data_IF_419804488355
#
_entry.id   IF_419804488355
#
_cell.length_a   1.000
_cell.length_b   1.000
_cell.length_c   1.000
_cell.angle_alpha   90.00
_cell.angle_beta   90.00
_cell.angle_gamma   90.00
#
_symmetry.space_group_name_H-M   'P 1'
#
loop_
_entity.id
_entity.type
_entity.pdbx_description
1 polymer ?
#
# COMPACT_ATOMS: atom_id res chain seq x y z
N UNK A 1 32.04 -21.85 -22.65
CA UNK A 1 30.57 -22.22 -21.33
C UNK A 1 30.54 -21.63 -20.51
N UNK A 2 29.17 -20.52 -20.43
CA UNK A 2 28.97 -20.07 -19.82
C UNK A 2 28.87 -20.45 -18.25
N UNK A 3 28.84 -20.26 -17.54
CA UNK A 3 28.21 -20.60 -16.15
C UNK A 3 26.92 -19.42 -15.66
N UNK A 4 26.12 -19.62 -15.82
CA UNK A 4 24.83 -18.45 -15.19
C UNK A 4 25.06 -19.06 -14.06
N UNK A 5 25.52 -18.26 -12.64
CA UNK A 5 25.10 -18.28 -11.54
C UNK A 5 23.93 -17.67 -11.24
N UNK A 6 23.18 -18.81 -11.57
CA UNK A 6 21.54 -18.39 -11.05
C UNK A 6 21.77 -17.55 -9.48
N UNK A 7 20.62 -16.26 -9.24
CA UNK A 7 20.98 -15.76 -7.99
C UNK A 7 19.94 -16.74 -7.01
N UNK A 8 20.48 -16.93 -5.43
CA UNK A 8 19.79 -17.80 -4.94
C UNK A 8 18.04 -17.55 -4.60
N UNK A 9 17.81 -16.11 -5.09
CA UNK A 9 16.51 -15.62 -5.27
C UNK A 9 15.77 -16.52 -6.82
N UNK A 10 16.59 -16.94 -7.66
CA UNK A 10 15.98 -17.66 -8.77
C UNK A 10 15.56 -18.82 -8.64
N UNK A 11 16.21 -19.63 -7.70
CA UNK A 11 15.94 -20.74 -7.45
C UNK A 11 15.13 -21.50 -6.34
N UNK A 12 14.42 -20.21 -5.82
CA UNK A 12 13.34 -20.63 -4.79
C UNK A 12 12.12 -20.52 -5.78
N UNK A 13 11.06 -21.45 -5.66
CA UNK A 13 9.87 -21.84 -6.29
C UNK A 13 9.37 -20.68 -6.06
N UNK A 14 8.37 -19.96 -6.91
CA UNK A 14 7.92 -18.63 -7.02
C UNK A 14 6.80 -19.26 -6.18
N UNK A 15 5.87 -20.17 -6.11
CA UNK A 15 4.42 -20.59 -5.22
C UNK A 15 5.01 -20.35 -3.56
N UNK A 16 6.39 -20.58 -3.25
CA UNK A 16 7.30 -20.34 -1.72
C UNK A 16 7.03 -19.05 -1.60
N UNK A 17 7.58 -18.59 -2.43
CA UNK A 17 7.64 -16.72 -2.14
C UNK A 17 7.42 -15.95 -1.69
N UNK A 18 5.32 -15.80 -2.03
CA UNK A 18 4.67 -15.22 -1.47
C UNK A 18 4.04 -15.86 0.43
N UNK A 19 4.49 -17.05 0.97
CA UNK A 19 4.33 -17.54 2.06
C UNK A 19 5.88 -16.89 2.87
N UNK A 20 7.37 -16.57 2.10
CA UNK A 20 8.31 -16.43 2.68
C UNK A 20 7.98 -14.87 3.27
N UNK A 21 7.99 -14.09 1.65
CA UNK A 21 7.26 -12.98 1.95
C UNK A 21 5.85 -12.26 2.81
N UNK A 22 5.24 -13.05 3.44
CA UNK A 22 4.54 -12.70 4.42
C UNK A 22 4.61 -12.29 5.80
N UNK A 23 6.29 -12.57 6.19
CA UNK A 23 7.02 -12.29 7.33
C UNK A 23 7.60 -10.63 6.93
N UNK A 24 7.76 -10.66 5.80
CA UNK A 24 8.97 -9.14 5.35
C UNK A 24 7.91 -7.73 5.57
N UNK A 25 8.04 -7.04 6.40
CA UNK A 25 7.43 -5.92 6.64
C UNK A 25 7.05 -5.03 5.57
N UNK A 26 6.72 -3.64 5.10
CA UNK A 26 6.72 -3.14 4.10
C UNK A 26 8.07 -2.62 3.61
N UNK A 27 8.80 -2.40 4.39
CA UNK A 27 10.15 -1.34 4.08
C UNK A 27 10.95 -2.56 3.42
N UNK A 28 10.90 -3.87 3.57
CA UNK A 28 11.17 -4.97 3.21
C UNK A 28 11.13 -5.31 1.92
N UNK A 29 9.38 -5.12 1.51
CA UNK A 29 8.97 -5.47 0.25
C UNK A 29 9.51 -4.61 -1.04
N UNK A 30 9.46 -2.93 -0.29
CA UNK A 30 9.43 -2.25 -1.04
C UNK A 30 11.30 -2.29 -2.09
N UNK A 31 11.88 -2.65 -0.84
CA UNK A 31 13.16 -2.79 -1.25
C UNK A 31 13.19 -4.16 -2.43
N UNK A 32 12.44 -5.44 -2.00
CA UNK A 32 12.70 -6.62 -2.35
C UNK A 32 12.05 -6.58 -3.99
N UNK A 33 10.94 -5.52 -4.12
CA UNK A 33 10.21 -5.49 -5.27
C UNK A 33 10.89 -4.92 -6.26
N UNK A 34 12.11 -4.40 -5.92
CA UNK A 34 13.37 -3.59 -6.60
C UNK A 34 14.25 -4.47 -7.20
N UNK A 35 14.46 -5.35 -6.94
CA UNK A 35 15.17 -6.71 -7.39
C UNK A 35 15.08 -7.40 -8.28
N UNK A 36 13.56 -8.14 -8.82
CA UNK A 36 13.57 -8.47 -9.79
C UNK A 36 12.22 -8.49 -10.64
N UNK A 37 11.74 -8.46 -11.70
CA UNK A 37 9.99 -9.39 -11.71
C UNK A 37 9.49 -10.04 -11.24
N UNK A 38 10.16 -11.22 -10.58
CA UNK A 38 9.60 -12.11 -10.15
C UNK A 38 9.79 -12.28 -8.47
N UNK A 39 10.34 -11.21 -8.07
CA UNK A 39 10.08 -10.82 -6.76
C UNK A 39 9.10 -9.94 -6.54
N UNK A 40 8.57 -9.23 -7.56
CA UNK A 40 7.71 -7.80 -7.78
C UNK A 40 6.40 -8.69 -7.66
N UNK A 41 6.31 -9.82 -8.54
CA UNK A 41 5.43 -10.53 -8.94
C UNK A 41 4.47 -10.91 -7.42
N UNK A 42 5.83 -11.98 -7.01
CA UNK A 42 5.92 -12.46 -5.62
C UNK A 42 4.91 -11.92 -4.41
N UNK A 43 6.04 -10.40 -4.23
CA UNK A 43 5.33 -9.75 -3.44
C UNK A 43 3.90 -9.31 -3.78
N UNK A 44 3.74 -9.05 -4.70
CA UNK A 44 1.78 -8.79 -5.22
C UNK A 44 1.10 -9.73 -5.26
N UNK A 45 1.25 -10.82 -4.94
CA UNK A 45 0.38 -12.25 -4.84
C UNK A 45 0.33 -12.49 -2.94
N UNK A 46 1.50 -11.98 -2.24
CA UNK A 46 1.76 -12.07 -1.24
C UNK A 46 0.68 -11.06 -0.02
N UNK A 47 0.14 -11.71 1.00
CA UNK A 47 -0.40 -11.23 2.05
C UNK A 47 0.31 -10.43 2.91
N UNK A 48 0.08 -8.82 2.67
CA UNK A 48 0.76 -8.55 4.23
C UNK A 48 0.36 -8.22 5.40
N UNK A 49 0.51 -8.89 6.39
CA UNK A 49 0.06 -8.82 7.54
C UNK A 49 0.75 -7.61 8.81
N UNK A 50 -0.20 -6.13 8.84
CA UNK A 50 0.18 -5.17 9.81
C UNK A 50 -0.37 -5.23 11.17
N UNK A 51 -0.10 -6.24 12.10
CA UNK A 51 -0.24 -6.41 13.12
C UNK A 51 0.34 -5.47 14.66
N UNK A 52 1.30 -4.52 14.26
CA UNK A 52 1.95 -4.12 14.97
C UNK A 52 0.85 -2.96 15.74
N UNK A 53 1.24 -2.61 17.17
CA UNK A 53 0.84 -1.41 17.93
C UNK A 53 1.10 -0.09 17.64
N UNK A 54 2.40 0.11 17.23
CA UNK A 54 2.73 1.52 17.52
C UNK A 54 2.72 2.20 15.96
N UNK A 55 1.92 3.27 15.49
CA UNK A 55 1.75 4.19 14.57
C UNK A 55 2.58 5.48 14.66
N UNK A 56 3.70 5.73 14.07
CA UNK A 56 4.61 7.01 13.96
C UNK A 56 3.83 8.06 12.36
N UNK A 57 3.28 8.97 13.04
CA UNK A 57 2.44 9.81 12.42
C UNK A 57 3.49 10.71 11.67
N UNK A 58 3.18 10.42 10.64
CA UNK A 58 4.28 11.69 9.92
C UNK A 58 3.54 12.41 8.94
N UNK A 59 2.87 14.27 8.97
CA UNK A 59 1.82 14.33 8.43
C UNK A 59 2.12 15.28 7.46
N UNK A 60 2.26 15.76 6.09
CA UNK A 60 2.13 16.38 5.39
C UNK A 60 0.76 16.29 4.62
N UNK A 61 -0.21 17.46 4.31
CA UNK A 61 -0.78 17.92 3.04
C UNK A 61 -2.14 16.86 2.49
N UNK A 62 -3.24 16.96 2.82
CA UNK A 62 -4.54 17.06 1.71
C UNK A 62 -4.42 15.55 1.70
N UNK A 63 -4.45 14.78 1.67
CA UNK A 63 -5.15 13.24 1.68
C UNK A 63 -4.50 12.50 2.52
N UNK A 64 -4.62 11.87 3.86
CA UNK A 64 -3.69 10.77 4.50
C UNK A 64 -4.24 9.43 4.34
N UNK A 65 -3.85 8.21 3.55
CA UNK A 65 -4.34 6.97 4.45
C UNK A 65 -3.02 6.14 4.83
N UNK A 66 -3.74 5.75 6.15
CA UNK A 66 -2.18 5.00 6.94
C UNK A 66 -3.51 3.40 6.70
N UNK A 67 -2.68 2.90 5.99
CA UNK A 67 -3.04 0.91 6.22
C UNK A 67 -2.14 0.54 7.34
N UNK A 68 -2.87 0.30 8.09
CA UNK A 68 -1.63 -0.10 9.63
C UNK A 68 -0.76 1.14 10.15
N UNK A 69 0.51 0.65 10.38
CA UNK A 69 1.50 1.06 10.72
C UNK A 69 2.66 1.73 9.62
N UNK A 70 2.48 1.85 8.40
CA UNK A 70 3.17 1.52 7.71
C UNK A 70 3.17 2.31 6.23
N UNK A 71 2.04 2.32 5.26
CA UNK A 71 1.85 3.04 4.48
C UNK A 71 0.89 3.89 4.11
N UNK A 72 1.69 5.38 3.88
CA UNK A 72 1.09 6.38 4.08
C UNK A 72 1.27 7.04 2.16
N UNK A 73 0.33 6.93 1.67
CA UNK A 73 0.31 7.08 0.19
C UNK A 73 -0.50 8.71 0.21
N UNK A 74 0.26 10.07 0.17
CA UNK A 74 -0.44 11.56 -0.03
C UNK A 74 -0.20 11.31 -1.93
N UNK A 75 -1.49 12.62 -2.29
CA UNK A 75 -1.46 13.10 -3.61
C UNK A 75 -1.01 14.49 -3.19
N UNK A 76 0.51 14.80 -3.98
CA UNK A 76 0.78 16.15 -4.23
C UNK A 76 -0.06 17.23 -5.28
N UNK A 77 0.34 18.37 -5.15
CA UNK A 77 -0.19 19.40 -6.06
C UNK A 77 0.30 19.16 -7.34
N UNK A 78 0.60 18.59 -8.19
CA UNK A 78 1.07 18.38 -9.57
C UNK A 78 0.54 17.54 -10.09
N UNK A 79 -0.14 16.88 -10.55
CA UNK A 79 -0.75 15.86 -11.67
C UNK A 79 -2.31 15.90 -11.62
N UNK A 80 -2.93 16.51 -12.00
CA UNK A 80 -4.46 16.48 -12.21
C UNK A 80 -5.11 15.38 -12.36
N UNK A 81 -4.55 14.24 -13.46
CA UNK A 81 -5.26 12.97 -13.78
C UNK A 81 -4.74 12.05 -13.77
N UNK A 82 -3.26 11.66 -13.52
CA UNK A 82 -2.98 10.53 -12.58
C UNK A 82 -2.37 9.77 -11.68
N UNK A 83 -2.60 10.52 -10.90
CA UNK A 83 -2.14 10.67 -9.13
C UNK A 83 -2.89 9.26 -8.52
N UNK A 84 -4.42 9.06 -8.53
CA UNK A 84 -5.38 8.53 -7.72
C UNK A 84 -5.27 6.85 -8.21
N UNK A 85 -4.97 6.82 -9.84
CA UNK A 85 -4.63 5.45 -10.37
C UNK A 85 -3.50 4.87 -10.03
N UNK A 86 -2.71 5.71 -10.28
CA UNK A 86 -1.08 5.04 -9.91
C UNK A 86 -0.84 4.81 -8.27
N UNK A 87 -1.53 5.57 -7.77
CA UNK A 87 -1.51 4.90 -6.26
C UNK A 87 -2.20 3.70 -5.77
N UNK A 88 -3.51 3.68 -6.58
CA UNK A 88 -4.44 2.39 -6.27
C UNK A 88 -3.30 0.93 -6.84
N UNK A 89 -2.73 1.21 -8.15
CA UNK A 89 -1.57 0.65 -9.15
C UNK A 89 -0.28 0.39 -7.98
N UNK A 90 0.33 1.18 -6.96
CA UNK A 90 1.14 0.90 -6.38
C UNK A 90 1.05 -0.06 -5.74
N UNK A 91 -0.06 -0.25 -4.65
CA UNK A 91 -0.46 -0.56 -3.67
C UNK A 91 -1.21 -1.88 -4.32
N UNK A 92 -1.59 -2.38 -5.09
CA UNK A 92 -1.64 -3.65 -5.55
C UNK A 92 -0.42 -4.32 -5.74
N UNK A 93 0.39 -3.45 -6.35
CA UNK A 93 1.77 -4.16 -7.05
C UNK A 93 2.51 -4.30 -5.49
N UNK A 94 1.95 -3.75 -4.65
CA UNK A 94 2.82 -3.94 -2.78
C UNK A 94 2.19 -5.16 -2.19
N UNK A 95 0.94 -5.45 -2.43
CA UNK A 95 0.15 -6.44 -2.00
C UNK A 95 -1.34 -6.56 -2.90
N UNK A 96 -1.79 -7.62 -2.96
CA UNK A 96 -3.06 -8.44 -2.90
C UNK A 96 -4.05 -8.02 -1.82
N UNK A 97 -4.15 -8.68 -0.93
CA UNK A 97 -4.60 -8.73 0.76
C UNK A 97 -3.47 -8.04 1.45
N UNK A 98 -4.30 -7.24 2.69
CA UNK A 98 -3.65 -6.43 3.40
C UNK A 98 -4.56 -6.93 4.93
N UNK A 99 -3.85 -7.59 5.67
CA UNK A 99 -4.56 -7.91 7.15
C UNK A 99 -3.99 -6.73 8.20
N UNK A 100 -4.52 -5.52 8.50
CA UNK A 100 -4.65 -4.77 8.92
C UNK A 100 -5.97 -4.69 10.55
N UNK A 101 -5.07 -4.13 11.68
CA UNK A 101 -6.06 -3.59 12.57
C UNK A 101 -7.13 -2.60 12.41
N UNK A 102 -6.96 -1.58 11.62
CA UNK A 102 -7.41 -0.23 11.28
C UNK A 102 -7.25 -0.12 9.86
N UNK A 103 -7.70 0.91 9.30
CA UNK A 103 -7.92 1.65 8.51
C UNK A 103 -8.18 3.45 8.68
N UNK A 104 -7.38 4.33 8.12
CA UNK A 104 -7.26 5.56 8.44
C UNK A 104 -7.50 6.00 7.52
N UNK A 105 -8.27 7.12 7.06
CA UNK A 105 -8.29 8.31 6.06
C UNK A 105 -9.12 9.43 6.57
N UNK A 106 -7.50 10.40 6.90
CA UNK A 106 -7.84 11.21 7.23
C UNK A 106 -7.78 12.77 6.57
N UNK A 107 -9.02 13.90 6.73
CA UNK A 107 -8.72 14.70 6.24
C UNK A 107 -8.84 15.06 4.42
N UNK A 108 -9.86 13.78 4.42
CA UNK A 108 -10.33 13.26 2.77
C UNK A 108 -11.46 14.96 2.24
N UNK A 109 -10.94 15.23 1.04
CA UNK A 109 -11.75 16.56 0.02
C UNK A 109 -12.42 15.90 -0.74
N UNK A 110 -13.71 15.01 -0.75
CA UNK A 110 -14.74 14.49 -1.35
C UNK A 110 -15.19 14.78 -2.70
N UNK A 111 -14.61 16.35 -2.71
CA UNK A 111 -14.83 16.95 -3.89
C UNK A 111 -13.95 16.96 -4.78
N UNK A 112 -12.48 16.62 -4.14
CA UNK A 112 -11.83 16.34 -4.88
C UNK A 112 -11.07 14.60 -5.81
N UNK A 113 -11.91 13.93 -3.98
CA UNK A 113 -11.78 12.12 -4.40
C UNK A 113 -12.47 11.44 -4.01
N UNK A 114 -12.70 10.89 -5.00
CA UNK A 114 -14.50 10.17 -5.24
C UNK A 114 -14.34 9.00 -4.28
N UNK A 115 -15.63 8.58 -3.59
CA UNK A 115 -15.66 7.27 -3.06
C UNK A 115 -15.08 6.50 -3.50
N UNK A 116 -15.44 6.00 -4.77
CA UNK A 116 -15.33 4.89 -5.72
C UNK A 116 -13.68 4.50 -5.61
N UNK A 117 -12.89 5.91 -5.56
CA UNK A 117 -11.35 6.26 -5.42
C UNK A 117 -11.34 4.84 -3.78
N UNK A 118 -11.56 5.10 -2.90
CA UNK A 118 -11.88 5.05 -1.74
C UNK A 118 -11.37 3.57 -1.43
N UNK A 119 -12.67 3.03 -1.99
CA UNK A 119 -13.55 1.61 -1.76
C UNK A 119 -12.16 0.85 -2.75
N UNK A 120 -11.63 1.20 -4.46
CA UNK A 120 -11.02 0.39 -4.74
C UNK A 120 -9.73 0.40 -3.59
N UNK A 121 -9.31 1.69 -3.04
CA UNK A 121 -8.18 1.75 -2.58
C UNK A 121 -7.95 0.65 -1.61
N UNK A 122 -9.05 0.59 -0.69
CA UNK A 122 -8.44 -0.29 0.32
C UNK A 122 -9.79 -1.84 0.08
N UNK A 123 -9.68 -2.20 -1.17
CA UNK A 123 -9.99 -3.51 -1.86
C UNK A 123 -9.25 -4.49 -1.46
N UNK A 124 -9.47 -5.25 -0.82
CA UNK A 124 -8.56 -6.61 -0.27
C UNK A 124 -7.77 -6.42 1.00
N UNK A 125 -8.07 -5.26 1.93
CA UNK A 125 -7.72 -5.02 3.14
C UNK A 125 -9.12 -6.10 3.73
N UNK A 126 -8.08 -6.34 4.81
CA UNK A 126 -9.02 -7.48 5.63
C UNK A 126 -8.71 -6.14 6.95
N UNK A 127 -9.98 -5.53 7.62
CA UNK A 127 -9.60 -4.47 9.19
C UNK A 127 -10.72 -5.22 10.28
N UNK A 128 -10.54 -4.41 11.30
CA UNK A 128 -11.01 -4.50 12.31
C UNK A 128 -12.02 -2.53 12.59
N UNK A 129 -11.49 -1.77 11.85
CA UNK A 129 -11.78 -0.66 12.05
C UNK A 129 -11.36 0.23 11.24
N UNK A 130 -12.16 1.34 10.68
CA UNK A 130 -11.76 2.02 9.40
C UNK A 130 -12.89 3.19 10.15
N UNK A 131 -11.20 4.67 10.03
CA UNK A 131 -11.76 5.71 10.51
C UNK A 131 -11.88 6.24 9.14
N UNK A 132 -12.53 7.34 8.82
CA UNK A 132 -12.57 8.24 7.66
C UNK A 132 -13.18 9.77 7.94
N UNK A 133 -12.17 10.63 7.79
CA UNK A 133 -12.87 12.21 8.40
C UNK A 133 -12.45 12.94 7.26
N UNK A 134 -13.71 13.41 6.86
CA UNK A 134 -13.81 14.39 5.62
C UNK A 134 -12.93 15.98 6.26
N UNK A 135 -12.74 16.34 5.31
CA UNK A 135 -12.63 17.98 5.41
C UNK A 135 -13.68 18.54 6.02
N UNK A 136 -13.66 19.34 6.59
CA UNK A 136 -15.05 20.10 6.63
C UNK A 136 -15.01 21.40 5.37
N UNK A 137 -15.82 21.71 4.60
CA UNK A 137 -15.94 23.36 4.36
C UNK A 137 -16.76 23.76 5.50
N UNK A 138 -15.77 24.39 5.62
CA UNK A 138 -15.92 26.40 6.30
C UNK A 138 -16.94 26.87 5.43
N UNK A 139 -18.36 26.52 5.35
CA UNK A 139 -19.41 27.41 5.44
C UNK A 139 -19.57 28.97 5.76
N UNK A 140 -18.37 29.97 5.21
CA UNK A 140 -18.28 30.94 5.56
C UNK A 140 -20.20 31.53 5.03
N UNK A 141 -21.10 31.20 5.83
CA UNK A 141 -21.52 32.21 6.03
C UNK A 141 -21.65 33.79 5.65
#
# INVERSE_FOLDING_TARGET
>A
RCIQILSPTECVPIDILPRILSFANLRDRLSLRACSRAMEQAISQSELCLLGEECENISFYGLTVCIGTGLRLSHGKGNANGGLDEIVRLRKRLFQRAIVRSVLIDRVDLNRIPMDFIENFIEGCIFRDLSISVLGEEYNE
#
